data_IF_162564964903
#
_entry.id   IF_162564964903
#
_cell.length_a   1.000
_cell.length_b   1.000
_cell.length_c   1.000
_cell.angle_alpha   90.00
_cell.angle_beta   90.00
_cell.angle_gamma   90.00
#
_symmetry.space_group_name_H-M   'P 1'
#
loop_
_entity.id
_entity.type
_entity.pdbx_description
1 polymer ?
#
# COMPACT_ATOMS: atom_id res chain seq x y z
N UNK A 1 6.71 -1.55 -28.95
CA UNK A 1 6.74 -1.10 -30.67
C UNK A 1 7.74 -0.39 -31.00
N UNK A 2 7.76 -0.48 -32.41
CA UNK A 2 9.59 0.06 -33.02
C UNK A 2 8.94 0.66 -34.32
N UNK A 3 9.87 1.40 -35.19
CA UNK A 3 10.20 2.31 -36.07
C UNK A 3 10.44 1.03 -36.96
N UNK A 4 10.91 0.02 -36.99
CA UNK A 4 11.31 -0.48 -38.13
C UNK A 4 10.85 -1.86 -38.30
N UNK A 5 11.05 -2.75 -39.07
CA UNK A 5 10.60 -4.17 -39.54
C UNK A 5 11.53 -4.76 -38.44
N UNK A 6 10.90 -5.85 -37.89
CA UNK A 6 11.56 -6.82 -37.04
C UNK A 6 12.41 -6.18 -35.85
N UNK A 7 11.27 -5.57 -35.17
CA UNK A 7 11.60 -5.07 -34.27
C UNK A 7 12.93 -4.03 -33.72
N UNK A 8 13.30 -3.39 -34.63
CA UNK A 8 14.70 -2.80 -34.97
C UNK A 8 14.49 -1.06 -35.38
N UNK A 9 15.20 -0.36 -34.89
CA UNK A 9 15.10 1.14 -34.76
C UNK A 9 15.21 1.91 -33.46
N UNK A 10 13.84 2.78 -33.58
CA UNK A 10 13.50 3.53 -32.11
C UNK A 10 12.59 2.79 -31.54
N UNK A 11 12.62 2.05 -30.29
CA UNK A 11 11.75 1.06 -29.77
C UNK A 11 11.23 1.90 -28.14
N UNK A 12 10.20 1.40 -27.88
CA UNK A 12 9.61 1.83 -26.58
C UNK A 12 8.32 0.90 -25.93
N UNK A 13 8.24 0.85 -24.76
CA UNK A 13 7.03 0.15 -24.44
C UNK A 13 6.39 0.78 -23.85
N UNK A 14 4.84 0.80 -23.98
CA UNK A 14 3.63 1.36 -23.51
C UNK A 14 3.28 0.19 -22.53
N UNK A 15 2.40 0.98 -21.32
CA UNK A 15 1.71 0.40 -20.67
C UNK A 15 -0.05 0.27 -21.23
N UNK A 16 -0.66 -0.93 -20.59
CA UNK A 16 -2.19 -0.82 -20.72
C UNK A 16 -2.35 1.18 -20.17
N UNK A 17 -3.00 1.60 -21.33
CA UNK A 17 -3.86 2.85 -21.15
C UNK A 17 -3.94 3.89 -22.81
N UNK A 18 -4.59 4.78 -22.96
CA UNK A 18 -4.88 5.47 -23.86
C UNK A 18 -3.53 6.78 -23.71
N UNK A 19 -3.06 6.76 -25.15
CA UNK A 19 -2.60 7.31 -25.57
C UNK A 19 -2.75 8.28 -26.99
N UNK A 20 -2.57 9.30 -26.21
CA UNK A 20 -2.92 10.88 -27.32
C UNK A 20 -1.89 11.14 -28.36
N UNK A 21 -0.40 10.79 -27.72
CA UNK A 21 0.57 10.64 -28.61
C UNK A 21 1.56 10.01 -27.79
N UNK A 22 2.17 8.99 -28.70
CA UNK A 22 3.46 8.72 -29.02
C UNK A 22 4.74 8.87 -29.03
N UNK A 23 4.81 10.19 -29.30
CA UNK A 23 6.55 10.88 -29.15
C UNK A 23 6.91 10.80 -30.91
N UNK A 24 7.88 10.27 -30.42
CA UNK A 24 8.98 10.36 -31.53
C UNK A 24 8.54 8.85 -32.89
N UNK A 25 7.55 8.19 -31.90
CA UNK A 25 6.99 6.98 -32.64
C UNK A 25 5.64 7.23 -33.08
N UNK A 26 5.36 8.42 -33.14
CA UNK A 26 3.96 9.12 -34.16
C UNK A 26 3.71 8.83 -35.42
N UNK A 27 2.80 8.37 -35.67
CA UNK A 27 2.71 7.76 -37.41
C UNK A 27 3.91 6.91 -38.07
N UNK A 28 5.06 6.54 -37.17
CA UNK A 28 6.19 5.75 -37.67
C UNK A 28 6.30 4.37 -37.52
N UNK A 29 5.40 3.57 -36.62
CA UNK A 29 5.32 2.20 -36.14
C UNK A 29 5.52 1.29 -37.47
N UNK A 30 6.38 0.43 -37.60
CA UNK A 30 6.02 -0.57 -38.56
C UNK A 30 6.21 -2.26 -38.00
N UNK A 31 6.48 -1.92 -36.33
CA UNK A 31 6.84 -3.06 -35.92
C UNK A 31 5.96 -3.30 -34.46
N UNK A 32 5.12 -3.99 -34.03
CA UNK A 32 4.71 -4.35 -32.39
C UNK A 32 4.73 -5.71 -32.16
N UNK A 33 5.37 -6.32 -30.94
CA UNK A 33 4.94 -7.65 -30.13
C UNK A 33 4.35 -7.15 -28.83
N UNK A 34 3.23 -7.55 -29.15
CA UNK A 34 3.08 -8.00 -27.32
C UNK A 34 4.34 -8.72 -26.37
N UNK A 35 5.02 -7.59 -25.74
CA UNK A 35 6.07 -8.18 -25.28
C UNK A 35 5.16 -8.72 -23.66
N UNK A 36 4.87 -10.27 -23.86
CA UNK A 36 4.22 -11.01 -22.73
C UNK A 36 5.02 -10.04 -21.20
N UNK A 37 4.76 -10.07 -20.52
CA UNK A 37 5.22 -9.63 -19.26
C UNK A 37 6.01 -10.68 -19.58
N UNK A 38 7.29 -11.14 -19.45
CA UNK A 38 8.09 -12.13 -18.83
C UNK A 38 7.20 -13.07 -17.96
N UNK A 39 6.96 -14.14 -17.74
CA UNK A 39 6.97 -15.32 -16.59
C UNK A 39 7.53 -14.24 -15.73
N UNK A 40 7.34 -13.97 -14.92
CA UNK A 40 7.99 -12.85 -14.12
C UNK A 40 8.90 -14.19 -13.24
N UNK A 41 10.34 -14.20 -12.65
CA UNK A 41 10.95 -14.89 -12.34
C UNK A 41 10.06 -15.44 -11.27
N UNK A 42 10.09 -16.80 -11.57
CA UNK A 42 9.25 -17.68 -10.81
C UNK A 42 9.12 -17.57 -9.40
N UNK A 43 7.80 -16.65 -9.12
CA UNK A 43 8.19 -16.03 -8.05
C UNK A 43 6.48 -14.24 -8.28
N UNK A 44 5.76 -14.72 -9.04
CA UNK A 44 4.62 -13.60 -8.28
C UNK A 44 4.03 -15.07 -7.05
N UNK A 45 5.23 -14.54 -6.01
CA UNK A 45 4.65 -14.70 -4.86
C UNK A 45 3.58 -13.41 -4.50
N UNK A 46 2.43 -14.20 -4.97
CA UNK A 46 1.15 -13.46 -4.22
C UNK A 46 1.48 -13.35 -2.74
N UNK A 47 1.94 -12.64 -2.18
CA UNK A 47 2.08 -12.91 -0.79
C UNK A 47 0.81 -13.48 -0.28
N UNK A 48 1.08 -14.94 0.23
CA UNK A 48 -0.10 -16.03 0.24
C UNK A 48 -1.40 -15.45 1.35
N UNK A 49 -1.98 -14.11 0.74
CA UNK A 49 -2.94 -13.33 1.24
C UNK A 49 -2.23 -12.64 2.37
N UNK A 50 -1.33 -12.57 2.64
CA UNK A 50 -0.20 -12.82 4.01
C UNK A 50 -1.36 -12.38 5.02
N UNK A 51 -2.20 -12.79 6.01
CA UNK A 51 -3.20 -12.36 6.32
C UNK A 51 -2.49 -11.63 7.59
N UNK A 52 -1.90 -10.17 7.56
CA UNK A 52 -1.48 -9.19 8.43
C UNK A 52 -2.36 -9.23 9.64
N UNK A 53 -1.47 -9.19 10.12
CA UNK A 53 -1.98 -9.04 11.78
C UNK A 53 -1.30 -8.03 12.75
N UNK A 54 -1.96 -7.42 13.15
CA UNK A 54 -1.93 -6.34 14.26
C UNK A 54 -2.65 -6.50 15.64
N UNK A 55 -1.82 -6.43 16.81
CA UNK A 55 -2.66 -6.41 17.96
C UNK A 55 -2.38 -5.20 18.97
N UNK A 56 -3.51 -4.24 18.74
CA UNK A 56 -3.01 -3.30 19.43
C UNK A 56 -3.19 -3.29 21.43
N UNK A 57 -2.65 -2.80 21.86
CA UNK A 57 -2.54 -2.56 23.63
C UNK A 57 -2.74 -1.76 24.07
N UNK A 58 -3.71 -1.04 25.40
CA UNK A 58 -4.00 -0.13 25.39
C UNK A 58 -2.91 0.69 26.54
N UNK A 59 -1.98 -0.44 27.30
CA UNK A 59 -0.69 0.15 28.05
C UNK A 59 0.61 -0.02 27.13
N UNK A 60 1.59 0.45 27.93
CA UNK A 60 2.98 0.21 27.19
C UNK A 60 3.16 -1.16 27.95
N UNK A 61 4.10 -2.05 27.20
CA UNK A 61 4.80 -3.10 27.35
C UNK A 61 3.64 -4.29 27.31
N UNK A 62 2.96 -4.13 26.36
CA UNK A 62 1.56 -4.68 25.95
C UNK A 62 0.73 -5.73 26.75
N UNK A 63 0.43 -4.43 27.81
CA UNK A 63 -0.69 -4.38 28.66
C UNK A 63 -1.72 -3.75 28.51
N UNK A 64 -3.02 -4.17 29.37
CA UNK A 64 -4.68 -3.76 29.12
C UNK A 64 -5.17 -4.17 28.44
N UNK A 65 -6.07 -3.37 27.98
CA UNK A 65 -7.18 -4.16 26.75
C UNK A 65 -6.71 -3.98 25.60
N UNK A 66 -6.88 -5.33 24.67
CA UNK A 66 -6.26 -5.42 23.29
C UNK A 66 -7.62 -5.98 22.51
N UNK A 67 -6.85 -5.08 21.12
CA UNK A 67 -7.72 -5.32 19.95
C UNK A 67 -7.11 -6.12 18.79
N UNK A 68 -7.13 -6.83 18.34
CA UNK A 68 -6.54 -7.96 17.10
C UNK A 68 -7.31 -7.41 15.95
N UNK A 69 -6.71 -6.93 14.80
CA UNK A 69 -6.88 -6.44 13.72
C UNK A 69 -6.23 -7.51 12.47
N UNK A 70 -7.17 -8.87 11.73
CA UNK A 70 -6.63 -9.39 10.88
C UNK A 70 -7.37 -9.23 9.52
N UNK A 71 -7.92 -8.10 9.85
CA UNK A 71 -8.67 -7.57 8.40
C UNK A 71 -7.43 -6.60 7.54
N UNK A 72 -8.31 -6.06 6.20
CA UNK A 72 -7.63 -5.33 5.63
C UNK A 72 -7.48 -3.86 5.62
N UNK A 73 -8.35 -3.38 6.50
CA UNK A 73 -8.86 -2.12 6.96
C UNK A 73 -9.58 -1.58 7.91
N UNK A 74 -9.26 -0.61 9.09
CA UNK A 74 -10.54 -0.14 9.80
C UNK A 74 -10.25 1.30 9.52
N UNK A 75 -11.65 2.05 9.30
CA UNK A 75 -11.17 3.41 8.71
C UNK A 75 -12.02 4.39 9.83
N UNK A 76 -12.33 3.70 10.95
CA UNK A 76 -12.41 4.16 12.43
C UNK A 76 -12.73 2.95 13.40
N UNK A 77 -11.82 3.14 14.76
CA UNK A 77 -11.30 2.48 15.76
C UNK A 77 -12.48 2.53 16.73
N UNK A 78 -13.62 2.95 16.35
CA UNK A 78 -14.37 3.96 17.36
C UNK A 78 -15.29 2.71 17.23
N UNK A 79 -15.17 2.45 16.35
CA UNK A 79 -16.37 0.90 15.99
C UNK A 79 -15.71 -0.52 16.72
N UNK A 80 -14.82 -0.29 17.48
CA UNK A 80 -14.29 -1.49 18.36
C UNK A 80 -13.87 -1.22 19.16
N UNK A 81 -14.23 0.45 19.94
CA UNK A 81 -14.03 1.03 21.12
C UNK A 81 -12.61 1.34 21.34
N UNK A 82 -12.04 1.57 20.33
CA UNK A 82 -10.30 1.46 20.57
C UNK A 82 -9.78 2.99 20.49
N UNK A 83 -10.78 3.57 19.57
CA UNK A 83 -9.60 4.88 19.27
C UNK A 83 -8.90 5.25 20.54
N UNK A 84 -8.11 5.99 20.28
CA UNK A 84 -7.10 6.61 20.91
C UNK A 84 -6.44 6.19 22.10
N UNK A 85 -6.35 4.72 21.96
CA UNK A 85 -6.19 3.99 23.18
C UNK A 85 -4.76 3.27 23.52
N UNK A 86 -4.47 3.02 22.02
CA UNK A 86 -3.44 2.55 21.52
C UNK A 86 -1.63 3.00 22.09
N UNK A 87 -1.28 2.00 23.32
CA UNK A 87 0.13 2.72 23.69
C UNK A 87 0.88 2.10 23.55
N UNK A 88 1.00 0.73 22.79
CA UNK A 88 1.71 -0.39 22.34
C UNK A 88 1.23 -1.25 21.43
N UNK A 89 2.25 -1.61 20.32
CA UNK A 89 1.57 -3.13 19.56
C UNK A 89 2.78 -4.33 19.14
N UNK A 90 1.80 -5.04 18.48
CA UNK A 90 2.34 -5.69 17.77
C UNK A 90 2.48 -6.25 16.39
N UNK A 91 2.85 -6.14 15.40
CA UNK A 91 2.74 -6.58 13.75
C UNK A 91 2.89 -7.84 14.03
N UNK A 92 2.08 -8.81 13.95
CA UNK A 92 2.44 -10.25 13.76
C UNK A 92 3.03 -10.48 12.11
N UNK A 93 2.35 -9.64 11.13
CA UNK A 93 2.33 -9.68 9.67
C UNK A 93 1.77 -8.34 9.02
N UNK A 94 2.74 -8.70 7.66
CA UNK A 94 2.32 -7.19 6.92
C UNK A 94 2.62 -6.03 7.58
N UNK A 95 2.74 -4.82 6.90
CA UNK A 95 2.88 -3.34 6.60
C UNK A 95 1.44 -2.71 7.11
N UNK A 96 1.69 -1.51 7.77
CA UNK A 96 0.40 -0.99 8.48
C UNK A 96 0.67 0.05 8.97
N UNK A 97 -0.26 1.30 8.02
CA UNK A 97 -0.35 3.09 8.41
C UNK A 97 -1.73 3.14 9.28
N UNK A 98 -1.07 3.65 10.29
CA UNK A 98 -1.92 4.04 11.58
C UNK A 98 -2.19 5.42 11.29
N UNK A 99 -3.37 6.13 11.49
CA UNK A 99 -3.28 7.77 11.62
C UNK A 99 -4.22 8.19 12.54
N UNK A 100 -3.65 9.69 12.91
CA UNK A 100 -4.31 10.04 13.76
C UNK A 100 -6.34 10.39 13.93
N UNK A 101 -6.46 10.85 12.57
CA UNK A 101 -7.91 10.58 12.15
C UNK A 101 -8.77 9.54 11.21
N UNK A 102 -10.16 9.43 11.42
CA UNK A 102 -10.55 8.63 10.53
C UNK A 102 -10.27 8.60 9.37
N UNK A 103 -10.71 7.48 8.45
CA UNK A 103 -10.39 7.17 7.40
C UNK A 103 -8.76 7.52 6.30
N UNK A 104 -8.18 7.22 7.56
CA UNK A 104 -6.92 7.49 6.97
C UNK A 104 -5.92 8.67 6.85
N UNK A 105 -7.09 9.72 7.58
CA UNK A 105 -6.65 11.21 7.40
C UNK A 105 -5.33 11.19 8.58
N UNK A 106 -5.37 12.95 8.68
CA UNK A 106 -3.85 13.21 9.64
C UNK A 106 -2.70 12.76 9.54
N UNK A 107 -1.86 12.51 10.88
CA UNK A 107 -0.74 12.61 11.04
C UNK A 107 -0.35 10.90 10.67
N UNK A 108 0.31 10.57 9.67
CA UNK A 108 0.17 8.79 9.46
C UNK A 108 1.58 8.47 9.39
N UNK A 109 1.66 7.26 10.08
CA UNK A 109 3.06 5.96 10.35
C UNK A 109 3.08 5.04 9.60
N UNK A 110 3.61 4.45 8.59
CA UNK A 110 4.14 2.99 8.71
C UNK A 110 4.90 2.20 9.54
N UNK A 111 4.37 1.01 9.98
CA UNK A 111 5.19 0.42 10.94
C UNK A 111 5.46 -1.46 10.13
N UNK A 112 6.04 -2.19 10.23
CA UNK A 112 6.82 -3.37 9.64
C UNK A 112 6.47 -4.50 10.79
N UNK A 113 6.40 -5.53 10.31
CA UNK A 113 6.40 -6.73 11.78
C UNK A 113 7.61 -6.36 12.36
N UNK A 114 6.80 -6.72 13.65
CA UNK A 114 7.81 -6.70 15.14
C UNK A 114 6.93 -6.27 16.62
N UNK A 115 7.96 -5.69 17.54
CA UNK A 115 7.08 -5.36 18.89
C UNK A 115 7.74 -4.35 18.70
N UNK A 116 6.57 -3.16 19.34
CA UNK A 116 6.79 -2.10 19.41
C UNK A 116 6.23 -1.63 21.25
N UNK A 117 6.87 -2.02 21.74
CA UNK A 117 6.37 -1.64 23.19
C UNK A 117 6.21 -0.31 23.86
N UNK A 118 6.54 0.50 23.17
CA UNK A 118 6.24 1.81 23.81
C UNK A 118 5.73 2.99 21.88
N UNK A 119 4.77 2.77 21.72
CA UNK A 119 4.84 3.72 20.72
C UNK A 119 4.69 5.22 20.79
N UNK A 120 5.66 5.74 19.84
CA UNK A 120 6.11 6.81 19.45
C UNK A 120 4.96 8.25 19.49
N UNK A 121 5.47 9.29 20.55
CA UNK A 121 4.39 10.78 20.73
C UNK A 121 3.50 10.55 19.14
N UNK A 122 4.14 10.58 17.87
CA UNK A 122 3.46 10.99 16.83
C UNK A 122 1.96 9.92 16.91
N UNK A 123 1.77 9.08 17.60
CA UNK A 123 0.65 7.97 17.34
C UNK A 123 0.17 7.31 18.84
N UNK A 124 0.69 7.35 19.39
CA UNK A 124 0.64 7.23 21.09
C UNK A 124 -0.78 7.61 21.43
N UNK A 125 -1.37 6.91 22.09
CA UNK A 125 -3.21 7.10 22.04
C UNK A 125 -3.31 8.22 21.48
N UNK A 126 -3.56 8.02 19.80
CA UNK A 126 -3.80 8.98 18.97
C UNK A 126 -3.94 8.13 17.60
N UNK A 127 -4.62 7.04 17.93
CA UNK A 127 -4.58 6.18 16.23
C UNK A 127 -5.85 6.05 16.43
N UNK A 128 -7.15 6.37 15.31
CA UNK A 128 -7.90 6.28 14.95
C UNK A 128 -8.82 5.91 13.47
N UNK A 129 -7.55 5.19 12.75
CA UNK A 129 -7.72 4.51 11.29
C UNK A 129 -6.15 3.47 11.54
N UNK A 130 -6.78 2.76 10.80
CA UNK A 130 -5.59 1.90 10.51
C UNK A 130 -5.97 1.15 8.90
N UNK A 131 -4.81 0.98 7.95
CA UNK A 131 -4.89 0.26 7.03
C UNK A 131 -3.42 -0.64 6.67
N UNK A 132 -3.69 -1.68 6.03
CA UNK A 132 -2.84 -2.35 5.41
C UNK A 132 -2.15 -1.73 4.33
N UNK A 133 -0.74 -1.46 3.96
CA UNK A 133 0.01 -1.14 3.19
C UNK A 133 0.73 -2.05 2.62
N UNK A 134 0.23 -2.32 1.12
CA UNK A 134 0.56 -3.39 0.54
C UNK A 134 1.89 -2.31 -0.30
N UNK A 135 2.82 -3.57 -0.37
CA UNK A 135 4.38 -2.75 -1.42
C UNK A 135 3.84 -2.15 -2.61
N UNK A 136 3.41 -0.59 -3.05
CA UNK A 136 3.32 0.05 -4.16
C UNK A 136 3.94 1.53 -3.80
N UNK A 137 5.39 1.27 -3.13
CA UNK A 137 6.16 2.03 -3.65
C UNK A 137 5.62 2.38 -5.17
N UNK A 138 4.65 3.58 -5.58
CA UNK A 138 4.00 3.77 -6.94
C UNK A 138 2.46 4.00 -7.01
N UNK A 139 1.68 3.92 -6.22
CA UNK A 139 0.05 3.87 -6.17
C UNK A 139 -0.67 5.11 -5.66
N UNK A 140 0.01 6.49 -6.21
CA UNK A 140 -1.13 7.75 -6.16
C UNK A 140 -2.24 7.25 -6.11
N UNK A 141 -3.30 7.68 -5.08
CA UNK A 141 -4.66 7.46 -5.49
C UNK A 141 -5.09 8.01 -5.90
N UNK A 142 -6.81 7.82 -6.50
CA UNK A 142 -6.80 8.90 -7.32
C UNK A 142 -7.47 9.78 -6.90
N UNK A 143 -6.79 11.39 -6.69
CA UNK A 143 -7.45 12.11 -6.38
C UNK A 143 -8.66 12.46 -6.75
N UNK A 144 -9.49 12.41 -6.16
CA UNK A 144 -11.01 13.08 -5.99
C UNK A 144 -10.91 14.58 -6.49
N UNK A 145 -11.39 14.57 -8.06
CA UNK A 145 -10.79 15.82 -8.25
C UNK A 145 -12.44 16.60 -8.37
N UNK A 146 -12.63 17.27 -7.15
CA UNK A 146 -13.75 18.35 -7.31
C UNK A 146 -13.92 19.17 -9.12
N UNK A 147 -15.22 18.64 -8.69
CA UNK A 147 -15.28 20.05 -10.27
C UNK A 147 -15.33 21.61 -10.53
#
# INVERSE_FOLDING_TARGET
MCTRDYYRGQCADFGPGRYDSLGALNGRISSAELVSAAPAPVGVVIPPSVEGRVVLYELPDFGGQTLVIDRRELPNLEWMGFMDRAASMRIEAGYWMFCTDTQFQGQCRTFGPGEYPRLTRDVDRRIASVRRVYDVYGAATPATYYR
#
